data_IF_922742824874
#
_entry.id   IF_922742824874
#
_cell.length_a   1.000
_cell.length_b   1.000
_cell.length_c   1.000
_cell.angle_alpha   90.00
_cell.angle_beta   90.00
_cell.angle_gamma   90.00
#
_symmetry.space_group_name_H-M   'P 1'
#
loop_
_entity.id
_entity.type
_entity.pdbx_description
1 polymer ?
#
# COMPACT_ATOMS: atom_id res chain seq x y z
N UNK A 1 10.62 69.88 16.74
CA UNK A 1 11.56 68.70 17.18
C UNK A 1 11.62 67.51 16.41
N UNK A 2 11.74 67.11 15.22
CA UNK A 2 11.82 67.76 13.77
C UNK A 2 11.60 66.57 13.03
N UNK A 3 10.93 66.52 11.71
CA UNK A 3 11.46 67.20 10.67
C UNK A 3 12.37 65.76 10.37
N UNK A 4 12.43 64.97 9.07
CA UNK A 4 11.81 64.93 7.78
C UNK A 4 12.30 64.23 6.61
N UNK A 5 11.64 63.86 5.70
CA UNK A 5 12.07 63.17 4.30
C UNK A 5 11.57 61.97 4.21
N UNK A 6 10.84 61.47 2.97
CA UNK A 6 10.49 61.51 1.56
C UNK A 6 11.36 61.59 0.91
N UNK A 7 10.41 61.13 -0.18
CA UNK A 7 10.93 60.68 -2.39
C UNK A 7 10.56 59.17 -2.40
N UNK A 8 10.00 58.64 -3.52
CA UNK A 8 8.94 59.24 -4.35
C UNK A 8 10.12 59.03 -5.89
N UNK A 9 9.56 57.88 -6.57
CA UNK A 9 9.91 58.13 -7.98
C UNK A 9 9.41 57.07 -9.30
N UNK A 10 8.72 57.55 -9.87
CA UNK A 10 8.86 57.22 -11.09
C UNK A 10 9.00 55.45 -11.83
N UNK A 11 8.35 54.72 -12.48
CA UNK A 11 7.95 54.65 -13.99
C UNK A 11 8.80 54.91 -14.90
N UNK A 12 9.02 54.24 -15.95
CA UNK A 12 9.32 54.32 -17.16
C UNK A 12 8.37 53.51 -18.24
N UNK A 13 7.97 53.73 -19.17
CA UNK A 13 7.36 53.04 -20.27
C UNK A 13 7.91 53.25 -22.13
N UNK A 14 8.08 52.46 -22.53
CA UNK A 14 8.24 52.50 -24.05
C UNK A 14 10.18 52.17 -24.83
N UNK A 15 10.08 51.57 -25.10
CA UNK A 15 10.27 51.76 -26.57
C UNK A 15 10.09 50.55 -28.07
N UNK A 16 9.43 51.16 -28.70
CA UNK A 16 8.50 50.58 -30.03
C UNK A 16 10.13 50.24 -31.18
N UNK A 17 9.35 49.78 -31.96
CA UNK A 17 10.17 49.38 -33.20
C UNK A 17 10.04 48.26 -34.19
N UNK A 18 9.60 47.90 -34.93
CA UNK A 18 8.87 47.81 -36.41
C UNK A 18 10.15 47.66 -37.15
N UNK A 19 10.33 46.69 -37.46
CA UNK A 19 10.07 46.77 -39.33
C UNK A 19 9.36 45.45 -40.02
N UNK A 20 8.44 46.05 -41.11
CA UNK A 20 7.87 44.68 -42.34
C UNK A 20 8.83 44.30 -43.03
N UNK A 21 8.59 43.48 -43.88
CA UNK A 21 8.44 43.03 -44.96
C UNK A 21 7.90 41.79 -45.59
N UNK A 22 6.91 41.46 -46.23
CA UNK A 22 6.30 40.50 -47.64
C UNK A 22 7.82 39.31 -48.01
N UNK A 23 7.67 38.35 -48.78
CA UNK A 23 6.02 38.04 -49.84
C UNK A 23 6.74 36.34 -50.04
N UNK A 24 5.69 35.46 -50.07
CA UNK A 24 5.05 35.41 -50.81
C UNK A 24 5.27 33.63 -52.09
N UNK A 25 4.17 32.82 -51.94
CA UNK A 25 3.30 32.12 -53.59
C UNK A 25 4.66 30.70 -53.18
N UNK A 26 3.52 29.39 -53.29
CA UNK A 26 3.08 28.47 -53.92
C UNK A 26 4.03 27.77 -54.80
N UNK A 27 2.85 26.53 -54.85
CA UNK A 27 3.19 25.06 -56.16
C UNK A 27 4.46 23.98 -55.50
N UNK A 28 3.35 23.16 -55.36
CA UNK A 28 3.76 21.25 -55.20
C UNK A 28 2.85 20.88 -56.49
N UNK A 29 2.84 20.02 -56.70
CA UNK A 29 4.09 18.73 -56.71
C UNK A 29 4.13 17.97 -57.94
N UNK A 30 5.51 17.38 -57.91
CA UNK A 30 5.54 16.49 -58.78
C UNK A 30 5.73 14.70 -58.63
N UNK A 31 4.76 13.50 -58.51
CA UNK A 31 5.12 12.24 -58.59
C UNK A 31 5.84 11.88 -59.48
N UNK A 32 6.82 10.87 -59.56
CA UNK A 32 6.11 9.74 -61.09
C UNK A 32 6.14 8.11 -60.27
N UNK A 33 4.87 7.42 -60.52
CA UNK A 33 4.71 6.58 -61.25
C UNK A 33 5.28 4.90 -61.04
N UNK A 34 4.30 4.04 -60.65
CA UNK A 34 4.73 2.75 -60.19
C UNK A 34 5.29 2.00 -61.13
N UNK A 35 5.90 1.02 -61.11
CA UNK A 35 6.41 -0.64 -62.15
C UNK A 35 6.07 -1.62 -60.61
N UNK A 36 5.29 -2.77 -61.17
CA UNK A 36 5.08 -3.68 -61.06
C UNK A 36 5.63 -4.90 -60.77
N UNK A 37 5.29 -5.40 -59.63
CA UNK A 37 5.56 -6.74 -59.16
C UNK A 37 5.92 -8.29 -60.00
N UNK A 38 6.70 -9.04 -59.52
CA UNK A 38 6.35 -10.10 -59.39
C UNK A 38 5.70 -10.83 -58.21
N UNK A 39 5.38 -12.48 -58.38
CA UNK A 39 5.03 -13.31 -57.20
C UNK A 39 5.93 -14.15 -56.57
N UNK A 40 5.70 -14.46 -55.18
CA UNK A 40 5.52 -15.70 -55.01
C UNK A 40 7.20 -16.15 -54.41
N UNK A 41 7.56 -16.47 -52.76
CA UNK A 41 8.17 -16.79 -52.11
C UNK A 41 8.07 -16.64 -50.21
N UNK A 42 7.66 -17.93 -49.51
CA UNK A 42 7.51 -18.18 -48.26
C UNK A 42 8.93 -17.84 -47.65
N UNK A 43 8.58 -16.78 -47.08
CA UNK A 43 10.00 -16.77 -45.82
C UNK A 43 9.05 -16.50 -44.57
N UNK A 44 8.69 -17.52 -43.95
CA UNK A 44 8.32 -17.62 -42.22
C UNK A 44 9.50 -17.28 -42.18
N UNK A 45 9.75 -15.28 -41.57
CA UNK A 45 9.87 -15.53 -40.52
C UNK A 45 9.72 -15.99 -38.82
N UNK A 46 10.69 -17.19 -39.07
CA UNK A 46 10.67 -17.52 -37.48
C UNK A 46 11.08 -16.32 -36.66
N UNK A 47 9.75 -15.98 -35.72
CA UNK A 47 10.27 -15.32 -34.32
C UNK A 47 10.62 -15.73 -33.89
N UNK A 48 11.80 -15.33 -33.31
CA UNK A 48 12.90 -16.05 -31.89
C UNK A 48 11.99 -15.58 -31.20
N UNK A 49 11.33 -17.12 -30.77
CA UNK A 49 10.63 -17.03 -29.53
C UNK A 49 11.66 -16.45 -28.09
N UNK A 50 11.56 -16.32 -27.61
CA UNK A 50 12.16 -15.53 -26.36
C UNK A 50 11.73 -16.97 -25.31
N UNK A 51 12.86 -17.92 -25.37
CA UNK A 51 12.92 -18.73 -24.19
C UNK A 51 12.88 -17.64 -23.06
N UNK A 52 11.51 -17.73 -22.83
CA UNK A 52 10.78 -17.28 -21.36
C UNK A 52 11.81 -18.28 -20.09
N UNK A 53 13.11 -17.86 -19.60
CA UNK A 53 13.28 -18.53 -18.60
C UNK A 53 12.58 -19.10 -17.23
N UNK A 54 12.02 -19.97 -17.27
CA UNK A 54 10.91 -20.32 -15.83
C UNK A 54 11.47 -19.65 -15.22
N UNK A 55 9.97 -18.46 -14.36
CA UNK A 55 10.47 -17.64 -13.05
C UNK A 55 10.55 -18.43 -11.99
N UNK A 56 11.62 -18.00 -11.31
CA UNK A 56 13.06 -18.62 -10.62
C UNK A 56 12.06 -19.24 -9.25
N UNK A 57 11.07 -18.28 -9.06
CA UNK A 57 10.09 -17.87 -7.88
C UNK A 57 10.67 -18.27 -6.66
N UNK A 58 11.86 -17.73 -6.46
CA UNK A 58 13.00 -17.65 -5.30
C UNK A 58 12.78 -16.36 -4.59
N UNK A 59 12.22 -16.70 -3.13
CA UNK A 59 12.47 -15.66 -2.38
C UNK A 59 13.96 -14.88 -1.54
N UNK A 60 14.09 -14.04 -2.30
CA UNK A 60 15.33 -12.95 -1.99
C UNK A 60 15.17 -12.52 -0.43
N UNK A 61 16.66 -13.37 0.16
CA UNK A 61 17.24 -12.65 1.48
C UNK A 61 17.23 -11.12 1.47
N UNK A 62 16.99 -10.89 2.62
CA UNK A 62 17.19 -8.90 3.38
C UNK A 62 18.32 -7.78 2.49
N UNK A 63 19.97 -9.19 2.46
CA UNK A 63 21.11 -8.57 1.97
C UNK A 63 20.76 -8.57 0.14
N UNK A 64 20.14 -9.84 -0.44
CA UNK A 64 19.39 -9.75 -2.05
C UNK A 64 19.12 -8.44 -2.43
N UNK A 65 18.03 -8.57 -1.64
CA UNK A 65 17.63 -6.93 -1.80
C UNK A 65 18.22 -5.83 -1.89
N UNK A 66 18.73 -5.32 -0.71
CA UNK A 66 19.40 -4.57 -0.45
C UNK A 66 20.69 -4.31 -1.62
N UNK A 67 21.05 -5.44 -2.33
CA UNK A 67 22.48 -5.31 -2.96
C UNK A 67 21.30 -5.03 -4.65
N UNK A 68 20.48 -4.93 -4.39
CA UNK A 68 19.59 -4.70 -5.61
C UNK A 68 19.46 -2.82 -5.89
N UNK A 69 20.06 -2.41 -4.84
CA UNK A 69 19.77 -0.72 -5.13
C UNK A 69 19.10 -0.07 -5.36
N UNK A 70 17.78 -0.19 -4.62
CA UNK A 70 16.81 0.45 -4.97
C UNK A 70 16.38 1.74 -3.61
N UNK A 71 16.86 2.97 -4.52
CA UNK A 71 17.13 4.05 -3.40
C UNK A 71 16.07 4.64 -3.05
N UNK A 72 14.87 4.27 -3.72
CA UNK A 72 13.16 4.66 -3.55
C UNK A 72 12.78 4.02 -2.48
N UNK A 73 12.96 2.41 -2.05
CA UNK A 73 12.12 1.44 -1.45
C UNK A 73 12.79 0.56 -0.34
N UNK A 74 12.23 0.51 0.51
CA UNK A 74 12.45 -0.22 1.30
C UNK A 74 11.87 -1.37 1.47
N UNK A 75 12.81 -2.51 2.08
CA UNK A 75 12.01 -3.79 2.36
C UNK A 75 11.35 -3.49 4.26
N UNK A 76 10.24 -3.74 4.42
CA UNK A 76 9.55 -3.71 5.65
C UNK A 76 8.56 -5.43 5.44
N UNK A 77 9.29 -5.77 6.35
CA UNK A 77 8.83 -7.52 6.78
C UNK A 77 9.23 -8.13 5.50
N UNK A 78 8.51 -8.98 4.54
CA UNK A 78 8.10 -9.72 3.60
C UNK A 78 7.82 -8.94 2.04
N UNK A 79 7.94 -7.56 1.87
CA UNK A 79 7.51 -6.43 1.03
C UNK A 79 8.79 -5.77 0.60
N UNK A 80 8.32 -4.86 -0.52
CA UNK A 80 9.07 -3.59 -0.93
C UNK A 80 8.03 -2.97 -0.93
N UNK A 81 8.02 -1.61 -0.21
CA UNK A 81 7.55 -0.39 -0.05
C UNK A 81 8.34 0.97 -0.61
N UNK A 82 7.00 1.48 -1.62
CA UNK A 82 7.76 3.33 -1.44
C UNK A 82 6.90 3.83 -1.71
N UNK A 83 6.89 5.52 -1.26
CA UNK A 83 5.81 6.27 -1.07
C UNK A 83 6.62 7.60 -2.05
N UNK A 84 5.58 7.72 -3.34
CA UNK A 84 5.95 8.88 -4.34
C UNK A 84 5.34 10.09 -4.20
N UNK A 85 5.67 11.07 -3.56
CA UNK A 85 5.30 12.13 -3.50
C UNK A 85 4.47 12.92 -4.63
N UNK A 86 3.59 12.95 -5.25
CA UNK A 86 2.97 13.32 -6.45
C UNK A 86 2.37 14.74 -6.22
N UNK A 87 2.11 15.22 -5.41
CA UNK A 87 2.20 17.03 -5.08
C UNK A 87 0.00 17.28 -4.89
N UNK A 88 -0.10 16.98 -6.04
CA UNK A 88 -2.04 16.75 -6.67
C UNK A 88 -2.11 14.96 -6.69
N UNK A 89 -3.54 14.68 -7.24
CA UNK A 89 -4.03 13.87 -7.30
C UNK A 89 -4.10 13.69 -8.82
N UNK A 90 -4.34 14.53 -9.70
CA UNK A 90 -4.12 13.58 -11.20
C UNK A 90 -2.71 13.44 -11.13
N UNK A 91 -1.71 13.67 -10.60
CA UNK A 91 -0.09 13.41 -11.09
C UNK A 91 -0.21 12.11 -10.43
N UNK A 92 -0.86 11.40 -9.27
CA UNK A 92 -0.67 10.63 -8.42
C UNK A 92 -1.78 9.06 -9.37
N UNK A 93 -3.04 9.84 -9.73
CA UNK A 93 -3.41 8.85 -10.93
C UNK A 93 -3.14 8.42 -11.97
N UNK A 94 -2.39 9.65 -12.45
CA UNK A 94 -1.14 9.41 -13.53
C UNK A 94 -0.40 8.11 -13.34
N UNK A 95 0.46 8.53 -12.31
CA UNK A 95 1.29 7.32 -12.11
C UNK A 95 0.89 6.34 -11.52
N UNK A 96 -0.53 5.71 -11.31
CA UNK A 96 -0.93 4.71 -11.10
C UNK A 96 -1.41 3.97 -12.54
N UNK A 97 -2.00 4.67 -13.45
CA UNK A 97 -2.04 4.26 -14.64
C UNK A 97 -0.92 3.81 -15.80
N UNK A 98 0.44 4.10 -15.04
CA UNK A 98 1.58 3.37 -15.42
C UNK A 98 1.84 2.52 -14.85
N UNK A 99 1.91 2.59 -13.48
CA UNK A 99 2.23 0.99 -12.49
C UNK A 99 0.84 -0.09 -13.01
N UNK A 100 -0.14 0.38 -13.41
CA UNK A 100 -1.11 -1.03 -13.58
C UNK A 100 -0.91 -1.19 -14.99
N UNK A 101 -0.48 -0.49 -16.18
CA UNK A 101 -0.05 -1.07 -17.69
C UNK A 101 1.48 -1.86 -17.29
N UNK A 102 2.58 -1.31 -16.66
CA UNK A 102 3.63 -1.84 -16.61
C UNK A 102 2.99 -3.70 -15.57
N UNK A 103 2.48 -3.48 -14.43
CA UNK A 103 1.65 -4.85 -13.88
C UNK A 103 1.53 -5.42 -14.56
N UNK A 104 0.14 -5.35 -15.41
CA UNK A 104 -0.46 -5.97 -16.88
C UNK A 104 1.02 -6.91 -17.48
N UNK A 105 1.74 -5.65 -17.92
CA UNK A 105 3.22 -6.71 -18.49
C UNK A 105 3.54 -7.50 -18.09
N UNK A 106 3.94 -6.98 -16.61
CA UNK A 106 5.02 -8.16 -15.64
C UNK A 106 4.02 -9.64 -15.45
N UNK A 107 2.73 -9.67 -15.91
CA UNK A 107 2.02 -10.51 -14.69
C UNK A 107 2.30 -10.59 -13.04
N UNK A 108 2.32 -9.42 -12.61
CA UNK A 108 2.82 -8.85 -11.50
C UNK A 108 2.46 -8.03 -10.99
N UNK A 109 1.56 -8.08 -9.89
CA UNK A 109 0.65 -6.93 -9.30
C UNK A 109 0.76 -6.51 -7.82
N UNK A 110 1.53 -4.68 -8.16
CA UNK A 110 1.55 -4.39 -6.70
C UNK A 110 -0.40 -3.89 -6.07
N UNK A 111 0.05 -3.78 -4.84
CA UNK A 111 -0.71 -3.09 -4.08
C UNK A 111 -0.61 -1.68 -4.36
N UNK A 112 -1.55 -0.39 -4.23
CA UNK A 112 -1.53 0.48 -4.56
C UNK A 112 -2.75 1.30 -3.82
N UNK A 113 -1.89 2.21 -3.09
CA UNK A 113 -2.80 3.54 -2.38
C UNK A 113 -2.97 4.47 -3.15
N UNK A 114 -3.54 5.67 -3.53
CA UNK A 114 -4.04 6.65 -3.82
C UNK A 114 -4.18 7.67 -3.04
N UNK A 115 -3.53 8.31 -2.87
CA UNK A 115 -4.28 9.40 -2.10
C UNK A 115 -4.16 10.99 -2.79
N UNK A 116 -4.33 12.14 -1.94
CA UNK A 116 -4.85 13.22 -2.87
C UNK A 116 -3.02 13.92 -3.26
N UNK A 117 -2.51 13.82 -2.20
CA UNK A 117 -0.92 14.16 -1.95
C UNK A 117 0.48 13.16 -2.92
N UNK A 118 0.09 11.78 -2.78
CA UNK A 118 1.05 10.67 -2.88
C UNK A 118 0.30 9.24 -3.30
N UNK A 119 1.54 8.67 -4.12
CA UNK A 119 0.85 7.28 -4.00
C UNK A 119 1.93 6.57 -3.37
N UNK A 120 1.47 5.26 -2.66
CA UNK A 120 2.53 4.01 -1.91
C UNK A 120 2.04 3.01 -2.50
N UNK A 121 3.30 2.35 -3.01
CA UNK A 121 3.17 0.97 -3.94
C UNK A 121 3.98 -0.09 -2.46
N UNK A 122 3.42 -1.55 -2.57
CA UNK A 122 4.02 -2.05 -1.95
C UNK A 122 3.70 -3.52 -3.09
N UNK A 123 5.15 -4.15 -2.42
CA UNK A 123 5.35 -5.22 -3.88
C UNK A 123 5.89 -6.56 -2.88
N UNK A 124 5.18 -7.78 -2.97
CA UNK A 124 5.36 -8.70 -2.94
C UNK A 124 5.26 -9.93 -3.90
N UNK A 125 5.72 -10.79 -4.06
CA UNK A 125 5.32 -12.45 -5.00
C UNK A 125 4.36 -13.12 -4.13
N UNK A 126 2.97 -13.03 -3.69
CA UNK A 126 1.87 -13.43 -3.32
C UNK A 126 1.86 -14.97 -3.54
N UNK A 127 2.27 -15.36 -4.27
CA UNK A 127 2.32 -17.13 -4.65
C UNK A 127 3.55 -17.61 -4.03
N UNK A 128 4.19 -17.06 -3.25
CA UNK A 128 5.43 -18.02 -2.43
C UNK A 128 6.08 -17.06 -1.20
N UNK A 129 5.04 -16.21 -1.07
CA UNK A 129 4.93 -15.06 0.10
C UNK A 129 6.69 -14.12 0.27
N UNK A 130 7.11 -13.38 -0.41
CA UNK A 130 8.04 -12.98 0.21
C UNK A 130 8.53 -12.05 -1.68
N UNK A 131 9.12 -11.32 -1.03
CA UNK A 131 9.93 -10.17 -2.64
C UNK A 131 11.12 -11.52 -2.85
N UNK A 132 10.58 -11.36 -4.31
CA UNK A 132 11.54 -12.08 -5.44
C UNK A 132 11.98 -11.18 -6.46
N UNK A 133 12.46 -11.64 -7.54
CA UNK A 133 13.39 -10.74 -8.75
C UNK A 133 12.00 -9.87 -9.41
N UNK A 134 11.18 -10.47 -9.37
CA UNK A 134 9.50 -10.09 -10.15
C UNK A 134 9.56 -8.64 -9.46
N UNK A 135 9.63 -8.70 -7.76
CA UNK A 135 9.37 -7.29 -7.19
C UNK A 135 10.46 -6.61 -7.20
N UNK A 136 11.51 -6.64 -7.65
CA UNK A 136 12.51 -5.88 -7.89
C UNK A 136 12.44 -5.19 -9.14
N UNK A 137 12.50 -5.99 -10.00
CA UNK A 137 12.41 -5.70 -11.41
C UNK A 137 10.78 -4.49 -11.57
N UNK A 138 9.39 -5.21 -11.18
CA UNK A 138 8.72 -3.68 -11.22
C UNK A 138 9.19 -2.83 -10.31
N UNK A 139 9.60 -2.55 -9.15
CA UNK A 139 10.06 -1.73 -8.58
C UNK A 139 11.08 -0.93 -9.15
N UNK A 140 12.00 -1.06 -10.07
CA UNK A 140 12.43 -0.05 -10.87
C UNK A 140 11.94 0.80 -11.89
N UNK A 141 10.91 -0.39 -12.65
CA UNK A 141 10.24 0.62 -13.80
C UNK A 141 9.07 1.73 -12.64
N UNK A 142 8.40 1.38 -12.01
CA UNK A 142 7.83 2.18 -11.39
C UNK A 142 8.30 3.26 -10.72
N UNK A 143 9.68 3.55 -10.45
CA UNK A 143 10.72 4.32 -9.57
C UNK A 143 10.65 5.31 -11.13
N UNK A 144 11.19 4.50 -12.30
CA UNK A 144 11.35 4.77 -13.70
C UNK A 144 10.05 6.08 -13.58
N UNK A 145 8.72 5.53 -13.47
CA UNK A 145 7.67 6.19 -13.78
C UNK A 145 7.47 7.26 -12.86
N UNK A 146 7.65 7.55 -11.73
CA UNK A 146 7.73 8.32 -10.71
C UNK A 146 8.83 9.33 -11.17
N UNK A 147 9.84 9.23 -11.20
CA UNK A 147 11.19 9.94 -11.94
C UNK A 147 10.51 11.33 -12.93
N UNK A 148 10.22 10.38 -13.85
CA UNK A 148 9.57 10.71 -15.41
C UNK A 148 8.37 11.96 -15.21
N UNK A 149 7.59 11.82 -14.09
CA UNK A 149 6.40 12.70 -13.66
C UNK A 149 7.26 13.60 -12.45
N UNK A 150 8.10 13.55 -12.20
CA UNK A 150 8.47 14.54 -10.99
C UNK A 150 8.05 14.21 -9.41
N UNK A 151 8.11 13.11 -9.47
CA UNK A 151 7.34 12.34 -7.82
C UNK A 151 8.59 11.86 -7.73
N UNK A 152 9.01 12.56 -6.22
CA UNK A 152 9.77 12.36 -5.15
C UNK A 152 9.70 11.19 -4.10
N UNK A 153 10.71 9.90 -4.36
CA UNK A 153 10.40 9.46 -2.96
C UNK A 153 10.71 9.90 -1.84
N UNK A 154 9.60 9.29 -0.60
CA UNK A 154 9.88 10.24 0.69
C UNK A 154 9.79 8.71 1.69
N UNK A 155 11.43 8.15 1.38
CA UNK A 155 11.26 7.01 1.98
C UNK A 155 11.26 7.49 3.76
N UNK A 156 11.66 8.42 4.07
CA UNK A 156 11.26 9.05 5.38
C UNK A 156 10.09 9.31 6.07
N UNK A 157 9.20 8.70 5.09
CA UNK A 157 7.40 8.94 5.63
C UNK A 157 7.05 7.08 5.42
N UNK A 158 7.22 6.44 4.98
CA UNK A 158 7.32 4.92 5.08
C UNK A 158 7.30 4.58 6.63
N UNK A 159 5.76 3.28 7.06
CA UNK A 159 6.17 3.25 8.02
C UNK A 159 5.01 1.77 7.99
N UNK A 160 4.95 0.28 8.63
CA UNK A 160 4.61 -0.55 8.81
C UNK A 160 3.93 -0.73 10.28
N UNK A 161 2.96 -0.72 10.74
CA UNK A 161 2.16 -0.98 12.12
C UNK A 161 2.36 -2.03 12.47
N UNK A 162 2.75 -2.87 13.14
CA UNK A 162 1.83 -4.35 13.88
C UNK A 162 1.40 -4.17 15.36
N UNK A 163 0.53 -5.14 15.91
CA UNK A 163 0.39 -4.41 17.71
C UNK A 163 0.65 -6.07 17.87
N UNK A 164 1.04 -6.15 19.17
CA UNK A 164 1.57 -6.77 19.64
C UNK A 164 0.45 -7.50 20.97
N UNK A 165 0.09 -8.59 20.93
CA UNK A 165 -0.74 -9.29 22.15
C UNK A 165 0.31 -10.18 23.01
N UNK A 166 0.57 -9.95 24.01
CA UNK A 166 1.28 -10.73 25.22
C UNK A 166 0.02 -11.87 25.16
N UNK A 167 0.56 -13.18 25.49
CA UNK A 167 -0.10 -14.19 25.26
C UNK A 167 0.45 -15.38 26.15
N UNK A 168 0.01 -16.37 27.20
CA UNK A 168 0.29 -17.39 27.53
C UNK A 168 -0.19 -18.27 26.73
N UNK A 169 -1.40 -18.38 25.67
CA UNK A 169 -2.01 -19.16 25.26
C UNK A 169 -2.28 -19.14 23.86
N UNK A 170 -1.40 -19.25 22.88
CA UNK A 170 -1.72 -18.97 21.39
C UNK A 170 -3.03 -19.29 21.01
N UNK A 171 -3.11 -20.95 21.06
CA UNK A 171 -4.31 -21.19 20.72
C UNK A 171 -5.95 -21.07 21.31
N UNK A 172 -5.41 -20.61 22.42
CA UNK A 172 -6.74 -20.29 23.26
C UNK A 172 -7.35 -19.15 22.83
N UNK A 173 -6.41 -17.80 22.16
CA UNK A 173 -6.85 -16.54 21.97
C UNK A 173 -6.78 -16.64 20.59
N UNK A 174 -6.07 -16.85 19.62
CA UNK A 174 -6.23 -16.37 18.18
C UNK A 174 -7.35 -16.80 17.74
N UNK A 175 -8.02 -17.83 17.83
CA UNK A 175 -9.75 -18.01 16.83
C UNK A 175 -10.51 -16.56 17.25
N UNK A 176 -10.33 -16.19 18.59
CA UNK A 176 -11.67 -15.28 19.13
C UNK A 176 -10.79 -13.99 17.97
N UNK A 177 -9.53 -13.44 17.81
CA UNK A 177 -8.77 -12.47 17.06
C UNK A 177 -9.00 -12.58 16.13
N UNK A 178 -9.21 -13.16 14.86
CA UNK A 178 -9.38 -13.97 13.37
C UNK A 178 -10.78 -13.83 13.15
N UNK A 179 -11.50 -14.35 14.43
CA UNK A 179 -13.08 -14.39 14.11
C UNK A 179 -13.51 -12.71 14.40
N UNK A 180 -12.85 -11.61 15.25
CA UNK A 180 -13.06 -10.36 15.38
C UNK A 180 -12.60 -9.38 14.09
N UNK A 181 -11.60 -9.88 14.02
CA UNK A 181 -11.23 -8.72 13.01
C UNK A 181 -11.36 -9.47 11.71
N UNK A 182 -11.62 -10.35 11.52
CA UNK A 182 -11.94 -11.64 9.94
C UNK A 182 -10.80 -11.55 9.48
N UNK A 183 -9.79 -11.48 10.18
CA UNK A 183 -8.49 -11.59 9.58
C UNK A 183 -8.28 -13.21 9.24
N UNK A 184 -7.16 -13.38 8.38
CA UNK A 184 -6.69 -15.28 8.00
C UNK A 184 -5.41 -15.82 9.22
N UNK A 185 -5.25 -16.48 9.49
CA UNK A 185 -4.20 -17.22 9.95
C UNK A 185 -3.44 -17.93 9.45
N UNK A 186 -2.08 -17.32 8.94
CA UNK A 186 -1.16 -17.64 8.17
C UNK A 186 -0.53 -19.04 8.47
N UNK A 187 0.44 -19.84 7.71
CA UNK A 187 0.73 -20.81 8.38
C UNK A 187 1.95 -20.98 9.42
N UNK A 188 2.69 -20.01 9.26
CA UNK A 188 3.10 -19.14 10.95
C UNK A 188 2.48 -18.75 11.27
N UNK A 189 2.21 -19.41 12.75
CA UNK A 189 0.75 -19.56 13.83
C UNK A 189 0.97 -18.56 14.23
N UNK A 190 1.71 -17.92 14.41
CA UNK A 190 1.57 -16.63 15.45
C UNK A 190 1.33 -15.49 15.57
N UNK A 191 0.22 -15.41 14.35
CA UNK A 191 -0.30 -13.95 13.94
C UNK A 191 -1.90 -14.38 13.68
N UNK A 192 -2.50 -12.95 13.47
CA UNK A 192 -3.54 -12.80 12.31
C UNK A 192 -3.52 -11.60 11.63
N UNK A 193 -3.75 -12.14 10.40
CA UNK A 193 -3.20 -10.96 9.14
C UNK A 193 -4.47 -10.66 8.48
N UNK A 194 -4.77 -9.21 8.16
CA UNK A 194 -5.72 -8.25 7.35
C UNK A 194 -5.84 -9.22 5.74
N UNK A 195 -6.42 -10.31 5.20
CA UNK A 195 -6.49 -10.85 3.64
C UNK A 195 -6.12 -9.75 3.18
N UNK A 196 -6.91 -8.12 2.96
CA UNK A 196 -6.47 -7.77 2.09
C UNK A 196 -5.67 -6.46 2.22
N UNK A 197 -4.72 -6.94 3.53
CA UNK A 197 -3.42 -6.23 3.91
C UNK A 197 -3.77 -4.47 4.04
N UNK A 198 -5.45 -4.22 4.53
CA UNK A 198 -5.52 -2.48 4.92
C UNK A 198 -5.50 -2.31 6.60
N UNK A 199 -5.41 -3.20 7.13
CA UNK A 199 -5.58 -3.27 8.64
C UNK A 199 -3.66 -3.43 9.13
N UNK A 200 -3.32 -3.14 10.04
CA UNK A 200 -1.94 -3.65 11.22
C UNK A 200 -2.29 -5.29 11.60
N UNK A 201 -1.20 -6.13 11.00
CA UNK A 201 -0.86 -7.71 11.87
C UNK A 201 -0.89 -7.43 12.85
N UNK A 202 -1.52 -8.50 13.86
CA UNK A 202 -2.25 -8.60 14.95
C UNK A 202 -1.31 -9.57 15.17
N UNK A 203 0.09 -9.60 15.75
CA UNK A 203 0.75 -10.81 16.41
C UNK A 203 1.00 -10.94 18.07
N UNK A 204 1.41 -12.35 18.23
CA UNK A 204 1.22 -12.81 19.44
C UNK A 204 2.25 -13.23 20.03
N UNK A 205 3.12 -12.46 21.26
CA UNK A 205 4.17 -12.71 21.88
C UNK A 205 3.55 -14.03 23.19
N UNK A 206 4.59 -14.78 22.53
CA UNK A 206 4.25 -16.12 23.63
C UNK A 206 4.89 -15.41 24.98
N UNK A 207 4.66 -15.75 26.14
CA UNK A 207 5.14 -15.21 27.16
C UNK A 207 5.38 -16.56 28.28
N UNK A 208 6.72 -16.66 28.62
CA UNK A 208 7.07 -17.83 29.52
C UNK A 208 6.87 -17.75 30.90
N UNK A 209 6.15 -16.72 31.38
CA UNK A 209 5.98 -17.21 33.23
C UNK A 209 4.63 -17.58 33.49
N UNK A 210 5.09 -18.98 34.05
CA UNK A 210 4.05 -19.80 34.61
C UNK A 210 2.83 -19.12 35.16
N UNK A 211 1.72 -19.78 34.94
CA UNK A 211 0.40 -19.28 35.35
C UNK A 211 -0.21 -20.17 37.25
N UNK A 212 0.37 -18.95 37.98
CA UNK A 212 0.35 -19.67 39.61
C UNK A 212 -1.75 -19.43 39.28
N UNK A 213 -1.99 -20.03 40.11
CA UNK A 213 -3.31 -19.73 40.28
C UNK A 213 -3.42 -18.57 40.88
N UNK A 214 -2.41 -17.34 41.70
CA UNK A 214 -2.91 -16.75 42.10
C UNK A 214 -2.85 -15.48 40.89
N UNK A 215 -2.02 -16.03 40.14
CA UNK A 215 -1.93 -15.22 38.43
C UNK A 215 -3.45 -15.49 37.59
N UNK A 216 -4.46 -16.44 37.88
CA UNK A 216 -5.71 -16.94 37.54
C UNK A 216 -6.54 -16.10 38.28
N UNK A 217 -6.19 -15.70 39.67
CA UNK A 217 -7.33 -15.20 40.85
C UNK A 217 -7.19 -13.44 40.76
N UNK A 218 -5.62 -13.32 40.65
CA UNK A 218 -5.46 -11.79 40.85
C UNK A 218 -4.78 -11.30 38.70
N UNK A 219 -5.69 -10.34 38.28
CA UNK A 219 -5.01 -9.99 37.05
C UNK A 219 -4.00 -9.14 36.97
N UNK A 220 -3.24 -9.99 37.07
CA UNK A 220 -1.52 -9.41 37.56
C UNK A 220 -0.41 -9.79 36.20
N UNK A 221 -0.91 -10.25 35.09
CA UNK A 221 -0.65 -9.94 34.40
C UNK A 221 -0.51 -8.39 33.56
N UNK A 222 0.04 -7.92 32.43
CA UNK A 222 0.01 -6.47 32.17
C UNK A 222 -1.81 -6.50 32.12
N UNK A 223 -2.54 -5.83 32.51
CA UNK A 223 -3.87 -5.93 32.54
C UNK A 223 -3.83 -5.19 30.72
N UNK A 224 -4.43 -5.52 29.40
CA UNK A 224 -4.19 -4.82 28.90
C UNK A 224 -5.52 -3.58 29.12
N UNK A 225 -4.00 -2.34 28.52
CA UNK A 225 -4.21 -1.70 28.79
C UNK A 225 -4.92 -0.21 27.51
N UNK A 226 -5.27 -0.75 26.85
CA UNK A 226 -5.34 -0.26 25.16
C UNK A 226 -6.37 -1.32 24.97
N UNK A 227 -7.73 -0.78 24.11
CA UNK A 227 -8.33 -1.74 23.48
C UNK A 227 -8.80 -1.30 22.20
N UNK A 228 -9.01 -2.24 20.70
CA UNK A 228 -9.34 -2.03 19.90
C UNK A 228 -10.78 -1.82 19.58
N UNK A 229 -10.92 -0.53 18.93
CA UNK A 229 -12.42 -0.29 18.50
C UNK A 229 -12.29 -0.65 17.19
N UNK A 230 -12.96 -2.02 16.75
CA UNK A 230 -13.45 -2.67 15.44
C UNK A 230 -14.66 -1.63 14.92
N UNK A 231 -15.18 -1.03 13.71
CA UNK A 231 -15.93 0.21 13.33
C UNK A 231 -16.48 -0.72 12.54
N UNK A 232 -17.81 -0.78 12.60
CA UNK A 232 -18.64 -1.98 11.11
C UNK A 232 -19.88 -1.53 10.99
N UNK A 233 -20.02 -1.30 9.58
CA UNK A 233 -21.77 -1.18 9.48
C UNK A 233 -22.49 -2.22 10.33
N UNK A 234 -23.50 -1.32 11.04
CA UNK A 234 -24.56 -1.98 11.59
C UNK A 234 -25.32 -2.86 11.13
N UNK A 235 -25.55 -3.64 10.20
CA UNK A 235 -26.15 -4.95 10.01
C UNK A 235 -24.88 -5.93 9.87
N UNK A 236 -23.82 -5.74 9.88
CA UNK A 236 -22.46 -6.43 10.03
C UNK A 236 -22.10 -6.92 11.65
N UNK A 237 -22.38 -5.90 12.58
CA UNK A 237 -22.27 -5.69 13.79
C UNK A 237 -22.33 -7.06 14.76
N UNK A 238 -24.22 -7.41 14.24
CA UNK A 238 -24.17 -8.85 15.69
C UNK A 238 -23.45 -10.00 14.64
N UNK A 239 -23.38 -10.31 13.37
CA UNK A 239 -22.85 -11.57 12.61
C UNK A 239 -20.76 -11.41 13.10
N UNK A 240 -20.54 -10.20 13.45
CA UNK A 240 -19.04 -10.18 14.30
C UNK A 240 -19.05 -10.35 15.40
N UNK A 241 -19.70 -10.27 16.17
CA UNK A 241 -20.14 -9.83 17.35
C UNK A 241 -20.47 -11.94 17.93
N UNK A 242 -21.22 -12.11 17.01
CA UNK A 242 -21.56 -13.90 17.33
C UNK A 242 -20.37 -14.56 16.69
N UNK A 243 -19.51 -14.41 15.79
CA UNK A 243 -18.61 -15.05 15.30
C UNK A 243 -17.27 -15.22 16.27
N UNK A 244 -17.14 -13.91 17.11
CA UNK A 244 -16.30 -13.86 18.41
C UNK A 244 -16.79 -14.65 19.22
N UNK A 245 -17.84 -14.53 19.08
CA UNK A 245 -18.16 -15.26 21.10
C UNK A 245 -17.92 -16.83 20.52
N UNK A 246 -18.44 -17.44 19.21
CA UNK A 246 -18.59 -18.83 18.55
C UNK A 246 -16.92 -19.22 18.65
N UNK A 247 -16.09 -18.21 18.25
CA UNK A 247 -14.44 -18.76 18.50
C UNK A 247 -13.86 -18.53 20.14
N UNK A 248 -14.74 -18.14 21.06
CA UNK A 248 -14.36 -19.00 22.84
C UNK A 248 -14.33 -17.57 23.39
N UNK A 249 -14.83 -16.50 22.16
CA UNK A 249 -14.94 -15.02 23.45
C UNK A 249 -16.24 -14.76 24.39
N UNK A 250 -16.49 -13.87 25.23
CA UNK A 250 -16.90 -13.72 26.01
C UNK A 250 -17.72 -11.99 25.63
N UNK A 251 -19.02 -11.98 25.72
CA UNK A 251 -19.81 -10.85 25.75
C UNK A 251 -19.56 -10.07 27.53
N UNK A 252 -18.43 -8.88 27.32
CA UNK A 252 -18.11 -8.37 28.59
C UNK A 252 -19.10 -7.38 29.31
N UNK A 253 -19.76 -6.50 27.92
CA UNK A 253 -20.49 -5.34 27.88
C UNK A 253 -21.56 -4.84 27.28
N UNK A 254 -22.39 -4.55 26.76
CA UNK A 254 -23.44 -4.05 26.20
C UNK A 254 -24.65 -3.21 26.40
N UNK A 255 -24.24 -2.48 27.61
CA UNK A 255 -25.27 -1.23 27.78
C UNK A 255 -25.17 -0.44 27.12
N UNK A 256 -24.38 0.14 26.26
CA UNK A 256 -24.58 0.83 25.30
C UNK A 256 -24.87 0.01 23.74
N UNK A 257 -24.64 -0.89 23.75
CA UNK A 257 -24.93 -1.42 21.97
C UNK A 257 -26.51 -0.54 21.83
N UNK A 258 -26.31 -0.53 20.03
CA UNK A 258 -25.70 -1.18 19.24
C UNK A 258 -24.18 0.29 18.81
N UNK A 259 -23.93 1.16 19.83
CA UNK A 259 -22.73 2.23 19.93
C UNK A 259 -21.75 1.43 20.11
N UNK A 260 -21.46 0.56 21.06
CA UNK A 260 -20.15 -0.66 21.49
C UNK A 260 -20.79 -1.04 22.15
N UNK A 261 -20.21 -2.87 21.87
CA UNK A 261 -20.53 -3.74 22.60
C UNK A 261 -18.84 -4.39 23.07
N UNK A 262 -18.73 -4.47 23.95
CA UNK A 262 -17.53 -4.91 24.69
C UNK A 262 -17.16 -6.37 24.79
N UNK A 263 -16.29 -6.72 23.78
CA UNK A 263 -16.05 -8.56 23.64
C UNK A 263 -15.02 -8.64 24.47
N UNK A 264 -14.23 -9.92 25.50
CA UNK A 264 -12.79 -10.27 26.01
C UNK A 264 -12.66 -11.50 25.00
N UNK A 265 -11.30 -12.03 24.58
CA UNK A 265 -11.11 -13.44 24.22
C UNK A 265 -10.84 -14.22 25.90
N UNK A 266 -10.36 -15.44 25.65
CA UNK A 266 -10.00 -16.30 26.87
C UNK A 266 -9.21 -15.94 27.99
N UNK A 267 -8.10 -14.64 27.27
CA UNK A 267 -7.24 -14.29 28.51
C UNK A 267 -8.01 -13.02 29.17
N UNK A 268 -9.11 -12.60 29.07
CA UNK A 268 -9.81 -11.28 29.00
C UNK A 268 -9.32 -10.12 28.26
N UNK A 269 -8.19 -10.46 27.15
CA UNK A 269 -8.16 -8.88 26.49
C UNK A 269 -9.35 -8.22 25.86
N UNK A 270 -9.38 -7.39 25.67
CA UNK A 270 -10.45 -6.42 24.93
C UNK A 270 -10.98 -6.07 24.09
N UNK A 271 -11.93 -5.70 22.88
CA UNK A 271 -11.84 -5.46 22.27
C UNK A 271 -13.39 -4.53 22.01
N UNK A 272 -13.73 -3.65 21.53
CA UNK A 272 -15.11 -3.43 21.25
C UNK A 272 -15.54 -3.71 19.68
N UNK A 273 -16.80 -4.05 19.75
CA UNK A 273 -17.29 -4.04 17.87
C UNK A 273 -18.26 -2.59 18.23
N UNK A 274 -18.30 -1.30 16.96
CA UNK A 274 -18.59 -0.25 17.33
C UNK A 274 -19.59 0.02 15.90
N UNK A 275 -20.78 0.69 15.99
CA UNK A 275 -21.25 1.26 14.83
C UNK A 275 -21.59 2.58 15.00
N UNK A 276 -21.90 3.34 14.27
CA UNK A 276 -22.41 4.56 13.86
C UNK A 276 -23.74 4.99 14.67
N UNK A 277 -24.66 3.97 14.74
CA UNK A 277 -26.11 4.21 15.15
C UNK A 277 -25.52 4.59 16.85
N UNK A 278 -26.47 5.38 17.39
CA UNK A 278 -26.39 5.90 18.93
C UNK A 278 -25.07 6.82 19.11
N UNK A 279 -24.69 7.44 18.15
CA UNK A 279 -23.19 8.42 18.06
C UNK A 279 -24.01 9.75 17.50
N UNK A 280 -24.56 10.33 17.94
CA UNK A 280 -24.91 11.85 17.08
C UNK A 280 -24.35 12.87 18.36
#
# INVERSE_FOLDING_TARGET
MSDEKQQDDQVDQADQDRDDTQDGQDETPEEPQEVHAPDGRDAHEKGTATVEEPDPKVVLGGHGVEAALLDDWRVMFDQLHARFETGDFATGLTLVDHIGKAAEKADHHPDVDLRYGFVEVHLSSHDVGGVTSRDVDLARTISDHAGRLGARAATEKLQVLEIALDTRDLDAVRPFWAALLAYDTPEDDDAVVDPDGRGPTLWFQVTDEPVTEADRQAAASPVQRFHLDLRLPPEDAERRIKAALDAGGTLVDDAMAPRFTVLADAQGNKACVTTWVGRG
#
